data_IF_507795661051
#
_entry.id   IF_507795661051
#
_cell.length_a   1.000
_cell.length_b   1.000
_cell.length_c   1.000
_cell.angle_alpha   90.00
_cell.angle_beta   90.00
_cell.angle_gamma   90.00
#
_symmetry.space_group_name_H-M   'P 1'
#
loop_
_entity.id
_entity.type
_entity.pdbx_description
1 polymer ?
#
# COMPACT_ATOMS: atom_id res chain seq x y z
N UNK A 1 11.82 22.28 4.52
CA UNK A 1 12.11 21.60 5.26
C UNK A 1 12.71 20.59 5.45
N UNK A 2 13.61 19.69 6.31
CA UNK A 2 14.10 18.85 6.22
C UNK A 2 13.09 17.53 6.24
N UNK A 3 13.07 16.68 5.05
CA UNK A 3 12.15 15.65 5.52
C UNK A 3 12.12 14.14 6.63
N UNK A 4 13.22 14.59 7.40
CA UNK A 4 13.59 13.59 8.66
C UNK A 4 12.26 14.62 9.63
N UNK A 5 12.08 15.87 10.02
CA UNK A 5 10.71 16.49 10.67
C UNK A 5 9.51 15.83 10.38
N UNK A 6 9.24 15.37 8.99
CA UNK A 6 7.61 15.59 8.95
C UNK A 6 7.71 13.72 8.57
N UNK A 7 8.72 12.57 9.04
CA UNK A 7 8.86 11.69 9.11
C UNK A 7 7.19 10.63 8.99
N UNK A 8 6.45 11.33 10.14
CA UNK A 8 5.29 10.81 10.48
C UNK A 8 4.28 10.94 9.10
N UNK A 9 4.06 12.24 8.99
CA UNK A 9 3.11 12.79 7.86
C UNK A 9 3.48 11.48 6.52
N UNK A 10 5.38 11.94 6.43
CA UNK A 10 5.49 11.15 5.19
C UNK A 10 5.62 9.65 5.10
N UNK A 11 5.54 9.03 6.19
CA UNK A 11 5.04 7.77 6.81
C UNK A 11 3.92 7.72 6.73
N UNK A 12 2.88 7.89 6.74
CA UNK A 12 1.47 7.99 6.63
C UNK A 12 0.63 8.17 5.17
N UNK A 13 1.67 9.10 4.84
CA UNK A 13 1.51 9.40 2.90
C UNK A 13 1.73 7.89 2.11
N UNK A 14 3.26 7.75 2.40
CA UNK A 14 3.61 6.99 1.48
C UNK A 14 2.60 5.45 1.72
N UNK A 15 2.49 5.26 3.15
CA UNK A 15 1.27 3.81 2.95
C UNK A 15 -0.25 4.18 2.33
N UNK A 16 -0.50 5.29 2.59
CA UNK A 16 -1.89 5.68 1.72
C UNK A 16 -1.60 5.72 0.06
N UNK A 17 -0.52 6.00 -0.30
CA UNK A 17 -0.21 5.78 -1.90
C UNK A 17 0.36 4.45 -2.13
N UNK A 18 0.57 4.11 -1.10
CA UNK A 18 0.71 1.82 -1.18
C UNK A 18 -0.31 1.48 -1.38
N UNK A 19 -1.73 1.91 -0.68
CA UNK A 19 -2.80 1.09 -0.30
C UNK A 19 -3.66 1.80 -1.69
N UNK A 20 -3.51 3.01 -2.53
CA UNK A 20 -4.31 3.56 -3.61
C UNK A 20 -3.83 3.16 -5.09
N UNK A 21 -2.66 2.58 -4.88
CA UNK A 21 -1.81 2.43 -5.70
C UNK A 21 -1.64 0.49 -6.10
N UNK A 22 -2.24 -0.18 -5.05
CA UNK A 22 -1.99 -1.49 -5.19
C UNK A 22 -1.18 -2.17 -4.39
N UNK A 23 -0.28 -1.36 -4.00
CA UNK A 23 1.24 -1.83 -3.72
C UNK A 23 1.39 -2.39 -2.10
N UNK A 24 2.25 -3.80 -2.22
CA UNK A 24 2.73 -3.74 -0.71
C UNK A 24 3.93 -3.05 -0.57
N UNK A 25 4.34 -3.28 1.06
CA UNK A 25 5.56 -2.84 1.23
C UNK A 25 6.77 -4.00 1.00
N UNK A 26 5.97 -5.66 0.41
CA UNK A 26 6.97 -6.02 0.13
C UNK A 26 7.39 -5.93 -1.72
N UNK A 27 6.13 -5.37 -1.96
CA UNK A 27 6.30 -4.71 -3.68
C UNK A 27 7.54 -3.65 -3.45
N UNK A 28 7.12 -2.46 -2.68
CA UNK A 28 8.01 -1.29 -2.77
C UNK A 28 9.58 -1.70 -2.39
N UNK A 29 9.57 -2.98 -1.55
CA UNK A 29 11.37 -3.67 -0.53
C UNK A 29 12.35 -3.76 -2.16
N UNK A 30 11.06 -4.77 -3.10
CA UNK A 30 11.84 -5.03 -4.32
C UNK A 30 11.85 -4.23 -5.53
N UNK A 31 11.00 -3.09 -5.45
CA UNK A 31 11.21 -1.98 -6.49
C UNK A 31 12.16 -1.25 -6.49
N UNK A 32 12.78 -1.03 -5.12
CA UNK A 32 13.89 0.30 -4.32
C UNK A 32 15.08 0.09 -3.77
N UNK A 33 14.88 -1.34 -3.77
CA UNK A 33 15.68 -1.95 -3.22
C UNK A 33 16.37 -2.10 -1.57
N UNK A 34 15.30 -1.32 -0.97
CA UNK A 34 15.08 -1.25 0.71
C UNK A 34 14.76 -2.04 1.23
N UNK A 35 15.30 -2.57 2.36
CA UNK A 35 15.11 -3.86 3.07
C UNK A 35 13.46 -4.00 3.69
N UNK A 36 12.56 -4.64 3.73
CA UNK A 36 11.50 -4.84 4.45
C UNK A 36 11.72 -4.04 6.16
N UNK A 37 12.52 -4.32 6.78
CA UNK A 37 12.47 -3.43 7.99
C UNK A 37 12.66 -2.37 8.09
N UNK A 38 13.25 -1.67 6.86
CA UNK A 38 13.46 -0.22 6.99
C UNK A 38 12.28 0.68 6.22
N UNK A 39 11.75 -0.08 5.44
CA UNK A 39 10.42 0.15 4.66
C UNK A 39 9.45 0.47 6.30
N UNK A 40 9.35 -0.66 7.09
CA UNK A 40 8.52 -0.40 7.77
C UNK A 40 8.41 0.58 8.89
N UNK A 41 10.25 1.01 9.24
CA UNK A 41 10.62 2.15 10.19
C UNK A 41 9.97 3.44 9.65
N UNK A 42 10.18 3.77 8.07
CA UNK A 42 9.94 4.33 7.53
C UNK A 42 8.12 4.89 7.41
N UNK A 43 7.60 3.74 7.17
CA UNK A 43 6.18 4.41 7.46
C UNK A 43 5.35 4.08 8.82
N UNK A 44 6.02 3.55 9.36
CA UNK A 44 6.14 3.92 11.05
C UNK A 44 6.44 5.41 11.40
N UNK A 45 7.47 6.22 10.86
CA UNK A 45 8.09 7.39 11.18
C UNK A 45 8.89 7.27 11.85
N UNK A 46 9.86 5.95 11.88
CA UNK A 46 10.48 5.71 13.59
C UNK A 46 11.79 5.82 13.04
N UNK A 47 12.08 6.30 11.94
CA UNK A 47 13.91 6.09 11.35
C UNK A 47 14.79 6.75 12.46
N UNK A 48 16.01 6.09 12.00
CA UNK A 48 16.80 6.31 13.03
C UNK A 48 17.71 7.49 13.31
N UNK A 49 18.17 7.54 11.62
CA UNK A 49 18.97 8.68 10.83
C UNK A 49 18.10 9.75 10.29
N UNK A 50 18.50 11.05 10.10
CA UNK A 50 18.02 11.74 9.53
C UNK A 50 18.78 11.48 8.02
N UNK A 51 19.89 11.43 7.60
CA UNK A 51 20.23 11.03 6.82
C UNK A 51 20.59 10.06 5.31
N UNK A 52 20.17 9.02 6.25
CA UNK A 52 20.02 7.52 6.22
C UNK A 52 18.33 7.54 5.52
N UNK A 53 17.55 8.70 6.43
CA UNK A 53 16.26 8.65 5.67
C UNK A 53 15.73 9.74 4.81
N UNK A 54 16.54 10.43 4.12
CA UNK A 54 16.37 11.30 3.28
C UNK A 54 16.91 10.73 2.05
N UNK A 55 17.94 9.89 2.11
CA UNK A 55 18.08 8.53 1.18
C UNK A 55 17.31 7.77 0.50
N UNK A 56 16.32 7.35 1.65
CA UNK A 56 15.33 5.86 1.67
C UNK A 56 14.42 7.07 0.85
N UNK A 57 14.18 7.93 1.05
CA UNK A 57 13.09 9.06 0.52
C UNK A 57 13.24 9.11 -1.06
N UNK A 58 14.11 9.95 -1.37
CA UNK A 58 14.77 9.97 -2.63
C UNK A 58 14.42 8.69 -3.39
N UNK A 59 15.34 7.56 -2.85
CA UNK A 59 15.16 5.88 -3.92
C UNK A 59 13.96 5.80 -3.98
N UNK A 60 12.69 5.85 -3.20
CA UNK A 60 11.08 5.47 -2.96
C UNK A 60 10.81 6.81 -4.19
N UNK A 61 10.76 7.89 -3.82
CA UNK A 61 10.40 9.14 -4.55
C UNK A 61 11.11 8.78 -6.50
N UNK A 62 12.47 8.79 -6.62
CA UNK A 62 13.24 8.04 -7.80
C UNK A 62 12.41 6.48 -8.66
N UNK A 63 11.91 5.65 -7.72
CA UNK A 63 11.41 4.58 -8.11
C UNK A 63 9.88 4.62 -8.82
N UNK A 64 9.35 5.51 -8.31
CA UNK A 64 7.90 5.91 -9.18
C UNK A 64 7.56 7.57 -9.82
N UNK A 65 8.96 8.04 -10.10
CA UNK A 65 9.27 9.39 -11.05
C UNK A 65 9.07 10.05 -10.28
N UNK A 66 8.39 10.36 -8.86
CA UNK A 66 7.61 11.22 -8.17
C UNK A 66 9.18 12.78 -7.61
N UNK A 67 8.59 13.84 -7.55
CA UNK A 67 9.62 14.79 -6.90
C UNK A 67 9.74 14.40 -5.44
N UNK A 68 10.39 14.65 -4.97
CA UNK A 68 11.62 14.31 -3.32
C UNK A 68 10.25 14.87 -2.29
N UNK A 69 9.83 16.08 -2.14
CA UNK A 69 8.80 16.35 -1.13
C UNK A 69 7.16 15.91 -1.67
N UNK A 70 6.85 15.30 -2.51
CA UNK A 70 5.87 14.47 -3.28
C UNK A 70 4.97 14.01 -1.57
N UNK A 71 5.36 13.18 -0.76
CA UNK A 71 4.91 12.73 0.49
C UNK A 71 4.78 13.21 1.68
N UNK A 72 5.41 14.94 1.64
CA UNK A 72 5.22 16.13 2.12
C UNK A 72 3.68 16.34 2.11
N UNK A 73 3.41 16.78 1.28
CA UNK A 73 1.85 17.38 0.77
C UNK A 73 0.99 16.48 -0.76
N UNK A 74 1.27 14.98 -0.10
CA UNK A 74 0.30 14.38 -0.88
C UNK A 74 -1.01 14.57 -0.31
N UNK A 75 -1.82 15.44 -1.14
CA UNK A 75 -2.86 15.38 -0.75
C UNK A 75 -4.14 14.40 -1.22
N UNK A 76 -5.21 14.35 -0.69
CA UNK A 76 -6.28 13.14 -1.30
C UNK A 76 -7.08 13.48 -2.76
N UNK A 77 -6.11 13.87 -3.65
CA UNK A 77 -6.64 14.15 -4.67
C UNK A 77 -7.25 13.11 -5.93
N UNK A 78 -8.28 12.86 -5.40
CA UNK A 78 -9.40 12.27 -6.00
C UNK A 78 -9.84 10.82 -5.14
N UNK A 79 -10.09 10.98 -4.20
CA UNK A 79 -11.47 9.75 -3.70
C UNK A 79 -12.14 10.01 -4.82
N UNK A 80 -11.95 9.08 -5.49
CA UNK A 80 -13.11 8.42 -6.49
C UNK A 80 -13.76 7.87 -5.51
N UNK A 81 -14.52 7.90 -4.75
CA UNK A 81 -15.42 6.77 -4.00
C UNK A 81 -15.35 5.89 -5.04
N UNK A 82 -14.96 4.31 -4.76
CA UNK A 82 -15.20 2.82 -5.71
C UNK A 82 -13.45 2.88 -6.11
N UNK A 83 -12.78 2.82 -5.22
CA UNK A 83 -11.77 1.79 -4.81
C UNK A 83 -11.81 0.67 -3.44
N UNK A 84 -12.80 -0.80 -3.35
CA UNK A 84 -13.12 -1.82 -2.87
C UNK A 84 -12.48 -2.28 -3.86
N UNK A 85 -11.43 -2.71 -4.32
CA UNK A 85 -11.38 -4.25 -4.76
C UNK A 85 -11.67 -5.10 -4.14
N UNK A 86 -12.85 -5.61 -3.95
CA UNK A 86 -12.95 -7.07 -3.47
C UNK A 86 -11.61 -7.96 -3.96
N UNK A 87 -11.67 -8.74 -2.72
CA UNK A 87 -11.30 -10.19 -2.88
C UNK A 87 -9.95 -10.31 -3.98
N UNK A 88 -8.08 -10.06 -3.29
CA UNK A 88 -7.26 -10.76 -3.80
C UNK A 88 -6.58 -12.08 -3.21
N UNK A 89 -7.75 -13.12 -3.65
CA UNK A 89 -6.94 -14.86 -3.57
C UNK A 89 -6.05 -14.95 -3.97
N UNK A 90 -4.76 -15.14 -2.86
CA UNK A 90 -3.77 -15.29 -3.31
C UNK A 90 -3.70 -16.70 -4.45
N UNK A 91 -3.26 -16.70 -5.27
CA UNK A 91 -3.03 -17.99 -6.45
C UNK A 91 -1.39 -18.49 -6.11
N UNK A 92 -1.41 -18.34 -4.81
CA UNK A 92 -0.12 -18.56 -4.43
C UNK A 92 -0.20 -19.22 -3.00
N UNK A 93 -0.84 -20.41 -2.86
CA UNK A 93 -0.62 -21.57 -2.11
C UNK A 93 -0.33 -22.31 -3.21
N UNK A 94 0.09 -23.28 -3.31
CA UNK A 94 0.61 -24.74 -4.25
C UNK A 94 -1.45 -24.79 -4.29
N UNK A 95 -1.86 -24.89 -5.69
CA UNK A 95 -3.31 -25.78 -6.37
C UNK A 95 -3.12 -27.19 -4.86
N UNK A 96 -3.45 -27.08 -3.70
CA UNK A 96 -3.41 -28.42 -3.27
C UNK A 96 -5.40 -28.06 -3.30
N UNK A 97 -5.89 -29.09 -4.06
CA UNK A 97 -7.10 -28.85 -4.36
C UNK A 97 -8.08 -28.66 -3.13
N UNK A 98 -8.35 -27.32 -3.08
CA UNK A 98 -9.19 -26.79 -2.06
C UNK A 98 -10.49 -27.77 -1.55
N UNK A 99 -10.71 -28.14 -0.73
CA UNK A 99 -11.65 -28.82 -0.38
C UNK A 99 -13.13 -27.99 -0.81
N UNK A 100 -14.21 -28.60 -1.55
CA UNK A 100 -15.45 -28.08 -1.73
C UNK A 100 -15.99 -27.33 -0.50
N UNK A 101 -16.33 -26.93 0.51
CA UNK A 101 -16.87 -26.46 1.07
C UNK A 101 -16.05 -24.79 1.67
N UNK A 102 -14.34 -24.98 1.16
CA UNK A 102 -13.59 -24.01 1.25
C UNK A 102 -14.07 -23.30 -0.38
N UNK A 103 -14.74 -23.83 -1.36
CA UNK A 103 -14.76 -22.94 -2.32
C UNK A 103 -15.89 -22.42 -2.44
N UNK A 104 -17.29 -23.17 -2.18
CA UNK A 104 -18.52 -22.67 -1.43
C UNK A 104 -18.48 -21.34 -1.03
N UNK A 105 -17.65 -21.65 -0.27
CA UNK A 105 -17.85 -20.61 0.61
C UNK A 105 -17.05 -19.38 0.40
N UNK A 106 -15.79 -19.08 -0.24
CA UNK A 106 -15.27 -18.10 -1.15
C UNK A 106 -16.39 -17.75 -2.25
N UNK A 107 -17.08 -18.60 -3.24
CA UNK A 107 -17.91 -18.17 -3.52
C UNK A 107 -18.96 -17.23 -3.54
N UNK A 108 -20.01 -17.56 -2.26
CA UNK A 108 -20.69 -17.14 -1.68
C UNK A 108 -20.26 -15.61 -0.60
N UNK A 109 -19.11 -15.15 -0.28
CA UNK A 109 -18.35 -14.01 0.13
C UNK A 109 -18.33 -13.08 -1.22
N UNK A 110 -18.02 -13.73 -2.20
CA UNK A 110 -17.94 -12.46 -3.76
C UNK A 110 -19.52 -12.57 -4.07
N UNK A 111 -20.53 -13.12 -3.96
CA UNK A 111 -21.59 -12.70 -4.29
C UNK A 111 -22.35 -11.99 -3.34
N UNK A 112 -22.07 -12.11 -2.16
CA UNK A 112 -22.83 -11.12 -1.17
C UNK A 112 -21.71 -9.56 -1.31
N UNK A 113 -20.70 -9.29 -1.86
CA UNK A 113 -19.46 -8.52 -1.88
C UNK A 113 -20.11 -7.63 -3.24
N UNK A 114 -20.23 -8.26 -4.29
CA UNK A 114 -21.16 -7.87 -5.22
C UNK A 114 -23.09 -7.38 -4.91
N UNK A 115 -23.56 -7.91 -3.84
CA UNK A 115 -24.68 -7.04 -3.68
C UNK A 115 -24.43 -5.55 -2.97
N UNK A 116 -23.14 -5.77 -2.24
CA UNK A 116 -22.98 -4.87 -1.07
C UNK A 116 -22.21 -3.16 -2.21
N UNK A 117 -21.64 -3.93 -3.51
CA UNK A 117 -21.45 -2.84 -4.12
C UNK A 117 -22.80 -2.17 -5.13
N UNK A 118 -23.83 -2.84 -5.16
CA UNK A 118 -25.17 -1.61 -5.86
C UNK A 118 -25.83 -0.84 -4.33
N UNK A 119 -25.08 -1.07 -3.16
CA UNK A 119 -25.35 -0.04 -2.40
C UNK A 119 -24.34 0.97 -1.64
N UNK A 120 -23.43 1.06 -2.19
CA UNK A 120 -22.47 1.86 -2.50
C UNK A 120 -22.85 3.21 -3.42
N UNK A 121 -23.52 2.81 -4.61
CA UNK A 121 -23.90 3.84 -5.92
C UNK A 121 -24.93 4.50 -5.79
N UNK A 122 -25.50 4.78 -4.62
CA UNK A 122 -26.72 5.52 -3.96
C UNK A 122 -26.36 6.91 -3.38
#
# INVERSE_FOLDING_TARGET
MPLYQLQSIIGENLLKFLRLNGYTKTSLAKMTGISRPTINQIVEGKSPNPKIYEEQIQKITDAFNLPIDYFTYFSDVQQEKWHLPSTQYSDRSTFSNRNELTKDLLSDLDELLTVATFYIKG
#
